data_IF_818807464108
#
_entry.id   IF_818807464108
#
_cell.length_a   1.000
_cell.length_b   1.000
_cell.length_c   1.000
_cell.angle_alpha   90.00
_cell.angle_beta   90.00
_cell.angle_gamma   90.00
#
_symmetry.space_group_name_H-M   'P 1'
#
loop_
_entity.id
_entity.type
_entity.pdbx_description
1 polymer ?
#
# COMPACT_ATOMS: atom_id res chain seq x y z
N UNK A 1 8.07 -20.91 9.63
CA UNK A 1 7.96 -19.56 10.25
C UNK A 1 7.85 -19.00 8.55
N UNK A 2 6.76 -18.78 8.31
CA UNK A 2 6.42 -18.11 7.02
C UNK A 2 6.78 -16.76 6.79
N UNK A 3 7.89 -16.48 5.86
CA UNK A 3 8.20 -14.91 5.65
C UNK A 3 7.21 -14.09 5.03
N UNK A 4 7.06 -12.78 5.42
CA UNK A 4 6.43 -11.42 4.93
C UNK A 4 6.98 -11.56 3.66
N UNK A 5 5.94 -11.48 2.56
CA UNK A 5 7.05 -10.56 1.44
C UNK A 5 6.83 -8.94 1.46
N UNK A 6 6.24 -8.38 1.82
CA UNK A 6 6.14 -6.87 2.39
C UNK A 6 7.07 -6.88 3.66
N UNK A 7 7.31 -7.27 4.71
CA UNK A 7 8.19 -7.14 5.44
C UNK A 7 9.59 -7.05 4.85
N UNK A 8 9.73 -7.92 4.07
CA UNK A 8 11.33 -8.21 3.17
C UNK A 8 11.53 -7.10 2.58
N UNK A 9 10.25 -6.87 1.99
CA UNK A 9 10.24 -5.41 1.24
C UNK A 9 10.63 -4.13 2.09
N UNK A 10 9.87 -4.11 2.84
CA UNK A 10 10.22 -3.02 4.19
C UNK A 10 11.85 -3.15 4.72
N UNK A 11 12.37 -4.22 4.87
CA UNK A 11 13.75 -4.49 5.24
C UNK A 11 14.61 -4.72 4.00
N UNK A 12 14.19 -4.31 3.44
CA UNK A 12 15.29 -4.12 2.05
C UNK A 12 15.93 -5.46 1.39
N UNK A 13 15.62 -6.57 1.99
CA UNK A 13 15.58 -7.80 1.88
C UNK A 13 15.32 -8.38 0.27
N UNK A 14 14.60 -7.84 -0.50
CA UNK A 14 13.73 -7.96 -1.55
C UNK A 14 13.21 -6.66 -2.68
N UNK A 15 13.89 -6.22 -3.49
CA UNK A 15 13.54 -5.48 -4.03
C UNK A 15 12.08 -5.22 -4.74
N UNK A 16 11.83 -3.96 -5.12
CA UNK A 16 10.77 -3.58 -5.04
C UNK A 16 10.62 -2.01 -5.92
N UNK A 17 9.90 -1.52 -6.73
CA UNK A 17 10.20 -0.39 -7.65
C UNK A 17 8.95 0.78 -5.89
N UNK A 18 9.80 0.75 -5.50
CA UNK A 18 9.78 1.70 -3.87
C UNK A 18 9.33 3.36 -5.03
N UNK A 19 8.22 3.71 -4.43
CA UNK A 19 7.75 5.07 -5.22
C UNK A 19 8.33 6.02 -4.56
N UNK A 20 7.14 6.10 -3.15
CA UNK A 20 7.16 6.90 -1.58
C UNK A 20 7.87 5.95 -0.56
N UNK A 21 8.26 6.18 0.53
CA UNK A 21 8.87 5.78 1.86
C UNK A 21 8.70 6.97 2.78
N UNK A 22 8.20 6.89 4.24
CA UNK A 22 8.34 7.67 5.18
C UNK A 22 8.71 6.69 6.62
N UNK A 23 8.45 7.07 7.56
CA UNK A 23 8.45 6.64 8.77
C UNK A 23 7.64 5.47 8.95
N UNK A 24 6.72 5.46 8.64
CA UNK A 24 5.71 4.32 9.51
C UNK A 24 5.06 3.71 7.64
N UNK A 25 5.15 4.38 6.56
CA UNK A 25 4.43 3.74 5.47
C UNK A 25 5.50 3.46 4.49
N UNK A 26 5.23 2.86 3.71
CA UNK A 26 5.77 2.42 2.19
C UNK A 26 4.86 1.83 1.25
N UNK A 27 5.27 2.97 -0.19
CA UNK A 27 4.28 2.67 -1.13
C UNK A 27 5.51 1.94 -2.12
N UNK A 28 4.73 1.14 -3.03
CA UNK A 28 5.78 0.47 -3.88
C UNK A 28 4.38 -0.03 -5.37
N UNK A 29 4.95 0.04 -6.76
CA UNK A 29 4.38 -0.99 -7.65
C UNK A 29 4.16 -2.16 -7.25
N UNK A 30 2.77 -2.24 -7.48
CA UNK A 30 2.45 -3.96 -7.62
C UNK A 30 2.79 -4.72 -8.81
N UNK A 31 3.44 -5.96 -9.05
CA UNK A 31 4.42 -7.12 -9.72
C UNK A 31 3.04 -8.02 -10.77
N UNK A 32 1.75 -7.53 -9.85
CA UNK A 32 0.71 -7.93 -11.05
C UNK A 32 -0.38 -6.87 -10.78
N UNK A 33 -0.83 -6.23 -11.54
CA UNK A 33 -1.20 -4.88 -11.18
C UNK A 33 -2.72 -5.18 -11.73
N UNK A 34 -4.04 -4.99 -11.02
CA UNK A 34 -5.08 -4.97 -11.98
C UNK A 34 -5.17 -3.95 -13.00
N UNK A 35 -4.97 -2.87 -12.58
CA UNK A 35 -4.83 -1.89 -13.51
C UNK A 35 -3.26 -1.24 -13.95
N UNK A 36 -3.05 -0.32 -14.84
CA UNK A 36 -1.64 0.71 -15.35
C UNK A 36 -2.15 1.44 -13.42
N UNK A 37 -0.88 2.11 -13.14
CA UNK A 37 -0.57 2.83 -12.15
C UNK A 37 -0.96 2.07 -10.47
N UNK A 38 -0.81 0.36 -10.93
CA UNK A 38 -1.62 -0.01 -9.46
C UNK A 38 -0.20 0.13 -8.06
N UNK A 39 -0.35 1.08 -7.31
CA UNK A 39 0.39 0.85 -6.66
C UNK A 39 -0.34 0.19 -5.21
N UNK A 40 0.48 -0.49 -4.21
CA UNK A 40 0.21 -1.14 -2.91
C UNK A 40 1.13 0.22 -2.02
N UNK A 41 0.53 0.44 -1.03
CA UNK A 41 0.82 0.91 0.18
C UNK A 41 0.80 0.61 1.55
N UNK A 42 1.50 0.55 2.42
CA UNK A 42 1.58 -0.64 3.16
C UNK A 42 2.90 0.10 4.45
N UNK A 43 1.93 -0.38 5.34
CA UNK A 43 2.13 0.38 7.37
C UNK A 43 3.19 -0.55 7.48
N UNK A 44 4.66 -0.25 7.53
CA UNK A 44 5.42 -1.12 8.16
C UNK A 44 5.57 -1.71 9.19
N UNK A 45 4.71 -1.50 9.99
CA UNK A 45 4.33 -2.45 11.46
C UNK A 45 3.36 -3.43 10.50
N UNK A 46 3.94 -4.73 11.31
CA UNK A 46 3.57 -6.24 10.42
C UNK A 46 1.98 -6.45 11.11
N UNK A 47 0.59 -6.00 10.62
CA UNK A 47 -0.33 -6.05 11.36
C UNK A 47 -1.29 -6.64 10.61
N UNK A 48 -1.70 -6.98 10.35
CA UNK A 48 -2.93 -8.05 9.92
C UNK A 48 -4.56 -7.12 9.69
N UNK A 49 -4.98 -7.02 10.61
CA UNK A 49 -6.17 -6.36 10.57
C UNK A 49 -6.05 -4.85 10.66
N UNK A 50 -6.91 -4.31 10.27
CA UNK A 50 -6.74 -2.08 9.87
C UNK A 50 -7.56 -1.76 11.58
N UNK A 51 -8.34 -2.92 12.23
CA UNK A 51 -9.14 -2.20 13.87
C UNK A 51 -7.65 -2.17 14.69
N UNK A 52 -6.57 -3.25 14.27
CA UNK A 52 -5.42 -3.09 15.17
C UNK A 52 -4.54 -2.01 14.87
N UNK A 53 -4.44 -1.14 13.76
CA UNK A 53 -3.39 -0.36 13.12
C UNK A 53 -3.69 0.72 14.13
N UNK A 54 -2.44 0.99 14.91
CA UNK A 54 -2.22 2.31 15.29
C UNK A 54 -2.92 3.72 15.10
N UNK A 55 -3.30 4.61 15.27
CA UNK A 55 -3.98 5.92 14.79
C UNK A 55 -3.16 6.77 14.13
N UNK A 56 -1.54 6.69 14.40
CA UNK A 56 -0.63 7.38 14.11
C UNK A 56 -0.18 6.83 12.46
N UNK A 57 -0.52 5.49 12.71
CA UNK A 57 -0.17 4.57 11.47
C UNK A 57 -1.08 4.75 10.37
N UNK A 58 -2.26 4.41 10.78
CA UNK A 58 -3.47 4.91 9.53
C UNK A 58 -3.67 6.33 9.51
N UNK A 59 -3.12 7.34 10.16
CA UNK A 59 -3.13 8.78 9.50
C UNK A 59 -2.25 8.72 8.47
N UNK A 60 -0.95 8.56 9.13
CA UNK A 60 0.03 8.71 7.59
C UNK A 60 -0.36 8.14 6.66
N UNK A 61 -0.61 7.17 6.95
CA UNK A 61 -1.11 5.60 5.42
C UNK A 61 -1.96 6.68 5.04
N UNK A 62 -3.21 7.61 5.16
CA UNK A 62 -4.16 8.18 4.50
C UNK A 62 -3.09 9.31 4.06
N UNK A 63 -2.79 9.84 4.50
CA UNK A 63 -1.89 10.96 4.07
C UNK A 63 -1.12 10.81 2.89
N UNK A 64 -0.32 9.39 3.08
CA UNK A 64 0.25 9.13 1.47
C UNK A 64 -0.64 8.69 0.54
N UNK A 65 -2.05 7.68 0.74
CA UNK A 65 -2.78 8.07 -0.08
C UNK A 65 -3.28 9.05 -0.68
N UNK A 66 -3.62 10.13 -0.18
CA UNK A 66 -3.48 11.67 -0.71
C UNK A 66 -3.14 12.18 -1.88
N UNK A 67 -1.80 11.82 -1.77
CA UNK A 67 -0.19 12.54 -2.27
C UNK A 67 -0.36 11.20 -3.10
N UNK A 68 -0.72 9.93 -3.28
CA UNK A 68 -0.92 9.11 -4.61
C UNK A 68 -1.94 9.77 -5.34
N UNK A 69 -3.09 9.75 -5.02
CA UNK A 69 -4.35 10.09 -5.86
C UNK A 69 -4.31 11.82 -6.42
N UNK A 70 -3.88 12.48 -5.37
CA UNK A 70 -3.12 13.93 -5.76
C UNK A 70 -2.32 13.99 -7.38
N UNK A 71 -1.17 13.11 -7.06
CA UNK A 71 0.05 12.89 -8.38
C UNK A 71 -1.15 11.84 -9.61
N UNK A 72 -1.82 11.29 -9.22
CA UNK A 72 -2.71 10.48 -10.38
C UNK A 72 -3.24 11.29 -11.13
N UNK A 73 -3.94 12.54 -10.32
CA UNK A 73 -4.92 13.61 -10.76
C UNK A 73 -4.13 14.78 -12.12
N UNK A 74 -2.39 14.74 -11.71
CA UNK A 74 -1.91 15.65 -12.20
C UNK A 74 -1.07 15.17 -13.76
N UNK A 75 -0.87 13.65 -13.42
CA UNK A 75 -0.38 12.86 -14.13
C UNK A 75 -1.19 12.01 -15.02
N UNK A 76 -1.83 11.71 -15.02
CA UNK A 76 -2.94 10.44 -15.91
C UNK A 76 -4.19 11.28 -15.98
N UNK A 77 -4.94 10.94 -17.51
CA UNK A 77 -6.52 11.28 -17.87
C UNK A 77 -6.83 10.04 -17.20
N UNK A 78 -7.43 10.22 -16.49
CA UNK A 78 -8.60 9.19 -15.25
C UNK A 78 -9.95 9.38 -15.54
N UNK A 79 -10.68 8.23 -15.65
CA UNK A 79 -12.26 8.41 -15.32
C UNK A 79 -12.20 8.69 -13.48
N UNK A 80 -12.19 7.89 -12.97
CA UNK A 80 -11.58 7.84 -11.36
C UNK A 80 -10.43 6.88 -10.89
N UNK A 81 -10.63 6.99 -9.81
CA UNK A 81 -9.30 5.35 -9.18
C UNK A 81 -10.23 5.13 -8.15
N UNK A 82 -9.77 3.78 -7.72
CA UNK A 82 -10.11 3.04 -6.40
C UNK A 82 -9.32 2.93 -5.33
N UNK A 83 -9.71 2.82 -4.61
CA UNK A 83 -8.61 1.98 -2.91
C UNK A 83 -9.17 1.24 -2.64
N UNK A 84 -8.63 0.05 -1.57
CA UNK A 84 -9.42 -1.50 -1.38
C UNK A 84 -8.19 -1.97 -0.58
N UNK A 85 -9.05 -2.06 0.33
CA UNK A 85 -8.34 -2.90 1.80
C UNK A 85 -9.06 -3.85 1.85
N UNK A 86 -8.83 -5.49 1.86
CA UNK A 86 -8.98 -6.80 2.20
C UNK A 86 -8.37 -7.25 3.78
N UNK A 87 -9.57 -7.34 4.42
CA UNK A 87 -9.43 -7.99 5.76
C UNK A 87 -9.86 -9.45 6.08
N UNK A 88 -9.61 -9.99 7.14
CA UNK A 88 -9.61 -11.52 7.28
C UNK A 88 -8.73 -12.64 6.69
N UNK A 89 -9.72 -13.46 6.12
CA UNK A 89 -9.19 -14.50 5.05
C UNK A 89 -9.11 -13.65 3.99
N UNK A 90 -9.67 -12.82 3.34
CA UNK A 90 -8.94 -12.39 1.87
C UNK A 90 -7.96 -11.09 2.16
N UNK A 91 -7.22 -11.15 3.30
CA UNK A 91 -5.79 -10.47 3.46
C UNK A 91 -4.51 -11.30 2.99
N UNK A 92 -3.96 -10.91 2.37
CA UNK A 92 -2.88 -11.68 1.97
C UNK A 92 -1.85 -11.52 2.66
N UNK A 93 -1.20 -12.02 3.01
CA UNK A 93 0.21 -12.69 3.76
C UNK A 93 0.32 -11.80 4.82
N UNK A 94 -1.32 -11.82 5.82
CA UNK A 94 -1.07 -11.25 7.49
C UNK A 94 -0.73 -10.00 7.50
N UNK A 95 -0.78 -9.37 6.32
CA UNK A 95 -0.19 -7.51 6.56
C UNK A 95 -0.75 -7.15 6.00
N UNK A 96 -1.60 -6.11 6.36
CA UNK A 96 -2.65 -5.21 6.49
C UNK A 96 -1.47 -3.90 5.01
N UNK A 97 -2.90 -3.91 3.81
CA UNK A 97 -1.95 -3.03 2.83
C UNK A 97 -3.50 -2.43 2.01
N UNK A 98 -3.07 -1.25 1.99
CA UNK A 98 -4.19 -0.52 0.59
C UNK A 98 -3.69 -0.91 -1.02
N UNK A 99 -4.47 -1.33 -1.73
CA UNK A 99 -4.63 -1.25 -3.39
C UNK A 99 -5.34 0.31 -3.55
N UNK A 100 -3.97 1.13 -4.56
CA UNK A 100 -5.05 2.03 -5.21
C UNK A 100 -4.37 2.16 -6.85
N UNK A 101 -5.85 2.02 -7.72
CA UNK A 101 -5.14 1.54 -8.93
C UNK A 101 -5.86 3.01 -9.33
N UNK A 102 -5.79 3.57 -10.90
CA UNK A 102 -6.25 4.06 -11.67
C UNK A 102 -8.10 3.00 -12.52
N UNK A 103 -8.59 4.01 -12.63
CA UNK A 103 -10.48 3.81 -13.59
C UNK A 103 -10.28 4.23 -14.39
#
# INVERSE_FOLDING_TARGET
MMECPFCNIINKKTDAHIIYESERVIAFLDIDPINEGHILVVPKVHEASIDKLPLIVLSETMQVLQKIVSAFKETYHMDGYSIMQNGGALCDFGHAHFHVFLR
#
